data_IF_670094899983
#
_entry.id   IF_670094899983
#
_cell.length_a   1.000
_cell.length_b   1.000
_cell.length_c   1.000
_cell.angle_alpha   90.00
_cell.angle_beta   90.00
_cell.angle_gamma   90.00
#
_symmetry.space_group_name_H-M   'P 1'
#
loop_
_entity.id
_entity.type
_entity.pdbx_description
1 polymer ?
#
# COMPACT_ATOMS: atom_id res chain seq x y z
N UNK A 1 -10.00 12.85 17.54
CA UNK A 1 -9.52 11.61 17.67
C UNK A 1 -8.25 11.01 16.63
N UNK A 2 -9.00 10.22 15.18
CA UNK A 2 -8.44 9.91 14.47
C UNK A 2 -7.32 10.79 13.84
N UNK A 3 -7.89 12.27 13.12
CA UNK A 3 -7.67 12.98 12.56
C UNK A 3 -6.42 13.36 13.37
N UNK A 4 -5.62 13.37 14.63
CA UNK A 4 -4.81 13.59 15.42
C UNK A 4 -3.93 12.67 15.80
N UNK A 5 -3.65 11.25 15.90
CA UNK A 5 -3.43 10.31 15.14
C UNK A 5 -2.32 9.98 14.02
N UNK A 6 -2.76 11.07 13.33
CA UNK A 6 -2.39 10.80 11.25
C UNK A 6 -1.63 9.33 11.43
N UNK A 7 -2.92 8.81 11.40
CA UNK A 7 -2.76 7.34 10.96
C UNK A 7 -3.41 6.93 9.39
N UNK A 8 -2.56 5.88 8.62
CA UNK A 8 -3.02 6.06 7.35
C UNK A 8 -3.46 4.16 7.22
N UNK A 9 -5.24 3.40 6.95
CA UNK A 9 -4.89 2.12 6.77
C UNK A 9 -4.94 1.86 5.08
N UNK A 10 -4.22 0.83 4.76
CA UNK A 10 -3.54 0.21 4.02
C UNK A 10 -3.86 -0.88 3.70
N UNK A 11 -5.44 -1.85 2.52
CA UNK A 11 -5.74 -3.14 2.76
C UNK A 11 -4.81 -3.62 1.71
N UNK A 12 -4.18 -4.55 1.91
CA UNK A 12 -3.22 -5.69 1.09
C UNK A 12 -4.67 -6.38 0.38
N UNK A 13 -4.31 -6.48 -1.47
CA UNK A 13 -4.72 -7.41 -2.11
C UNK A 13 -3.69 -8.04 -2.97
N UNK A 14 -3.65 -9.66 -2.32
CA UNK A 14 -2.71 -11.03 -2.86
C UNK A 14 -3.25 -11.47 -4.25
N UNK A 15 -2.27 -11.37 -5.36
CA UNK A 15 -2.86 -11.81 -6.83
C UNK A 15 -3.36 -12.93 -6.79
N UNK A 16 -5.04 -13.10 -7.18
CA UNK A 16 -5.97 -14.16 -7.14
C UNK A 16 -7.07 -14.39 -6.26
N UNK A 17 -6.56 -13.67 -5.01
CA UNK A 17 -7.44 -12.99 -3.92
C UNK A 17 -8.28 -11.63 -4.28
N UNK A 18 -9.30 -11.67 -3.08
CA UNK A 18 -9.88 -10.44 -2.53
C UNK A 18 -9.59 -9.64 -1.67
N UNK A 19 -8.97 -8.12 -1.70
CA UNK A 19 -8.61 -7.68 -0.50
C UNK A 19 -9.22 -7.53 0.69
N UNK A 20 -8.13 -8.05 1.07
CA UNK A 20 -8.41 -8.14 3.05
C UNK A 20 -8.87 -6.81 3.84
N UNK A 21 -9.94 -6.77 4.08
CA UNK A 21 -10.52 -5.79 4.76
C UNK A 21 -10.32 -5.68 6.79
N UNK A 22 -10.44 -7.10 6.62
CA UNK A 22 -10.04 -6.95 8.22
C UNK A 22 -9.22 -6.67 8.94
N UNK A 23 -7.73 -6.85 8.24
CA UNK A 23 -6.39 -6.38 8.54
C UNK A 23 -5.76 -5.55 7.42
N UNK A 24 -5.97 -4.57 8.13
CA UNK A 24 -5.22 -3.45 7.48
C UNK A 24 -3.84 -3.11 7.69
N UNK A 25 -2.77 -2.71 7.14
CA UNK A 25 -1.43 -2.15 7.65
C UNK A 25 -1.38 -0.81 7.68
N UNK A 26 -1.57 -0.10 8.98
CA UNK A 26 -1.38 1.12 9.71
C UNK A 26 -0.22 1.52 9.41
N UNK A 27 0.16 2.57 8.70
CA UNK A 27 0.93 3.35 8.34
C UNK A 27 0.66 4.97 9.35
N UNK A 28 1.93 5.80 9.27
CA UNK A 28 1.55 7.06 9.68
C UNK A 28 1.48 7.91 8.57
N UNK A 29 1.03 9.17 8.85
CA UNK A 29 0.55 9.67 7.52
C UNK A 29 2.08 10.66 7.04
N UNK A 30 2.74 10.55 7.81
CA UNK A 30 4.34 11.23 7.42
C UNK A 30 5.31 9.99 6.77
N UNK A 31 4.78 9.04 6.86
CA UNK A 31 5.44 7.47 5.92
C UNK A 31 4.20 6.49 5.75
N UNK A 32 4.15 7.20 4.17
CA UNK A 32 2.99 6.50 3.54
C UNK A 32 3.28 6.31 2.44
N UNK A 33 4.53 6.02 1.79
CA UNK A 33 4.85 5.41 0.00
C UNK A 33 4.59 3.99 0.36
N UNK A 34 4.69 3.29 -1.19
CA UNK A 34 4.65 2.24 -1.34
C UNK A 34 5.82 1.71 -0.67
N UNK A 35 7.18 1.74 -0.49
CA UNK A 35 8.43 1.39 -0.14
C UNK A 35 7.69 1.33 1.71
N UNK A 36 7.22 2.21 2.21
CA UNK A 36 7.12 2.44 3.76
C UNK A 36 6.38 0.94 4.53
N UNK A 37 4.98 0.87 3.52
CA UNK A 37 3.99 -0.20 3.38
C UNK A 37 4.35 -1.72 3.20
N UNK A 38 6.16 -1.56 1.75
CA UNK A 38 6.52 -3.18 1.95
C UNK A 38 7.17 -3.38 3.22
N UNK A 39 7.93 -2.08 4.01
CA UNK A 39 8.99 -2.51 4.84
C UNK A 39 7.89 -3.01 5.92
N UNK A 40 6.60 -2.35 6.01
CA UNK A 40 5.93 -2.57 7.38
C UNK A 40 5.42 -3.64 7.27
N UNK A 41 5.25 -4.89 6.04
CA UNK A 41 4.71 -5.55 5.83
C UNK A 41 5.93 -7.06 6.38
N UNK A 42 7.15 -6.80 5.15
CA UNK A 42 7.98 -7.44 5.17
C UNK A 42 9.61 -7.28 4.75
N UNK A 43 10.97 -6.54 5.59
CA UNK A 43 12.06 -5.97 4.93
C UNK A 43 12.32 -6.66 3.59
N UNK A 44 12.06 -7.98 3.13
CA UNK A 44 12.63 -8.10 1.94
C UNK A 44 11.71 -7.89 1.13
N UNK A 45 10.21 -7.76 0.97
CA UNK A 45 9.46 -7.57 0.15
C UNK A 45 9.31 -6.31 -0.90
N UNK A 46 10.22 -4.79 -0.03
CA UNK A 46 10.74 -4.24 -0.41
C UNK A 46 12.32 -4.47 -1.78
N UNK A 47 13.05 -4.89 -1.46
CA UNK A 47 13.98 -5.52 -2.06
C UNK A 47 13.38 -6.55 -3.70
N UNK A 48 12.45 -7.26 -3.49
CA UNK A 48 12.03 -8.14 -4.73
C UNK A 48 10.74 -6.82 -5.39
N UNK A 49 10.73 -5.64 -4.40
CA UNK A 49 9.54 -5.01 -5.58
C UNK A 49 9.73 -4.63 -7.04
N UNK A 50 9.24 -5.01 -7.36
CA UNK A 50 8.81 -4.76 -9.47
C UNK A 50 8.14 -3.59 -9.31
N UNK A 51 6.70 -3.41 -9.19
CA UNK A 51 5.77 -2.42 -9.44
C UNK A 51 4.63 -2.90 -8.35
N UNK A 52 3.82 -1.99 -7.55
CA UNK A 52 2.35 -1.84 -7.29
C UNK A 52 1.21 -1.56 -7.74
N UNK A 53 -0.07 -2.45 -7.77
CA UNK A 53 -0.85 -2.30 -8.50
C UNK A 53 -1.53 -1.60 -6.89
N UNK A 54 -2.57 -0.04 -7.72
CA UNK A 54 -3.22 0.85 -6.66
C UNK A 54 -4.84 1.12 -7.03
N UNK A 55 -5.73 0.64 -6.00
CA UNK A 55 -7.10 1.32 -6.03
C UNK A 55 -7.07 1.93 -4.54
N UNK A 56 -7.79 3.39 -5.11
CA UNK A 56 -8.28 4.24 -4.37
C UNK A 56 -7.98 6.04 -4.64
N UNK A 57 -8.01 6.57 -3.92
CA UNK A 57 -7.86 8.34 -4.02
C UNK A 57 -6.70 8.53 -4.59
N UNK A 58 -5.24 7.55 -4.18
CA UNK A 58 -4.37 8.26 -4.30
C UNK A 58 -3.70 8.01 -6.22
N UNK A 59 -4.24 7.11 -6.48
CA UNK A 59 -4.31 7.17 -8.15
C UNK A 59 -5.40 7.79 -9.14
N UNK A 60 -5.39 8.33 -9.99
CA UNK A 60 -6.74 8.88 -11.12
C UNK A 60 -7.32 7.97 -12.01
N UNK A 61 -6.37 6.60 -12.11
CA UNK A 61 -7.33 5.71 -12.60
C UNK A 61 -7.06 4.43 -11.93
N UNK A 62 -8.01 3.36 -11.82
CA UNK A 62 -8.18 2.21 -11.10
C UNK A 62 -8.12 0.90 -11.94
N UNK A 63 -7.38 -0.09 -11.90
CA UNK A 63 -6.00 0.18 -11.13
C UNK A 63 -4.92 0.92 -11.75
N UNK A 64 -4.13 1.70 -10.91
CA UNK A 64 -3.18 2.54 -11.68
C UNK A 64 -1.68 1.00 -11.41
N UNK A 65 -0.42 1.68 -12.12
CA UNK A 65 0.51 1.14 -11.70
C UNK A 65 1.47 2.40 -11.21
N UNK A 66 1.96 1.58 -9.91
CA UNK A 66 3.36 2.91 -9.19
C UNK A 66 4.31 2.33 -8.72
N UNK A 67 5.14 2.92 -8.57
CA UNK A 67 6.67 2.79 -8.19
C UNK A 67 6.79 2.90 -6.89
N UNK A 68 8.13 2.88 -5.95
CA UNK A 68 8.10 2.43 -4.56
C UNK A 68 7.87 4.18 -3.87
N UNK A 69 8.35 5.03 -4.71
CA UNK A 69 7.66 6.65 -4.13
C UNK A 69 6.56 6.88 -4.20
N UNK A 70 5.49 6.24 -4.51
CA UNK A 70 4.19 6.42 -4.96
C UNK A 70 3.77 6.85 -3.39
N UNK A 71 2.85 7.98 -2.80
CA UNK A 71 2.31 8.54 -1.63
C UNK A 71 0.81 8.18 -1.51
N UNK A 72 0.61 6.74 -0.66
CA UNK A 72 -0.95 6.11 -0.40
C UNK A 72 -1.57 7.03 0.15
N UNK A 73 -2.55 6.79 0.60
CA UNK A 73 -3.87 7.43 1.01
C UNK A 73 -4.90 6.67 1.57
N UNK A 74 -5.45 6.81 2.64
CA UNK A 74 -6.48 6.30 3.76
C UNK A 74 -7.30 5.54 2.89
N UNK A 75 -7.19 4.30 3.07
CA UNK A 75 -8.08 3.18 2.74
C UNK A 75 -7.97 2.36 1.19
N UNK A 76 -6.60 2.96 0.83
CA UNK A 76 -5.92 2.50 -0.48
C UNK A 76 -6.30 0.79 -0.51
N UNK A 77 -6.29 0.23 -1.74
CA UNK A 77 -6.22 -1.45 -1.81
C UNK A 77 -4.45 -1.23 -2.24
N UNK A 78 -3.76 -2.09 -2.40
CA UNK A 78 -2.59 -2.41 -2.75
C UNK A 78 -2.24 -3.84 -2.84
N UNK A 79 -2.19 -3.96 -3.78
CA UNK A 79 -0.96 -5.41 -4.51
C UNK A 79 0.25 -5.24 -5.29
N UNK A 80 1.02 -5.63 -4.32
CA UNK A 80 2.67 -5.77 -4.63
C UNK A 80 2.75 -6.88 -5.72
N UNK A 81 3.63 -6.47 -6.87
CA UNK A 81 4.36 -7.49 -7.81
C UNK A 81 5.48 -7.48 -7.65
N UNK A 82 6.14 -8.44 -7.59
CA UNK A 82 7.56 -9.00 -7.44
C UNK A 82 8.46 -8.99 -8.58
N UNK A 83 9.66 -8.89 -8.34
CA UNK A 83 10.46 -9.32 -9.45
C UNK A 83 10.35 -10.70 -9.52
N UNK A 84 10.40 -11.31 -10.71
CA UNK A 84 10.47 -12.97 -10.74
C UNK A 84 12.12 -13.31 -10.99
#
# INVERSE_FOLDING_TARGET
MWEYLKLTRIYTKPKGQLPDYQSPVVLHTDRRSIEDFCNKLHRTIAKEFKYALVWGSSVKHQPQKVGKEHVLNDEDVVQIVKKV
#
